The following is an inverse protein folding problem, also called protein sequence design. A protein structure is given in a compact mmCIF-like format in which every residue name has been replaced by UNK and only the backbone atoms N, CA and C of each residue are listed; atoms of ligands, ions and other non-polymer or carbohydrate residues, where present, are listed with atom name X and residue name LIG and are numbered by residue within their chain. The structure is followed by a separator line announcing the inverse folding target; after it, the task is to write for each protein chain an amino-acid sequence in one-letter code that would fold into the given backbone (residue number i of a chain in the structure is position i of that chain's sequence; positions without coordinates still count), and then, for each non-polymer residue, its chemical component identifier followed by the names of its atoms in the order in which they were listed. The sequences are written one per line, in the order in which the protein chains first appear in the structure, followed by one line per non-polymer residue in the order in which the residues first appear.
data_IF_702535856365
#
_entry.id   IF_702535856365
#
_cell.length_a   1.000
_cell.length_b   1.000
_cell.length_c   1.000
_cell.angle_alpha   90.00
_cell.angle_beta   90.00
_cell.angle_gamma   90.00
#
_symmetry.space_group_name_H-M   'P 1'
#
loop_
_entity.id
_entity.type
_entity.pdbx_description
1 polymer ?
#
# COMPACT_ATOMS: atom_id res chain seq x y z
N UNK A 1 21.00 -10.17 13.15
CA UNK A 1 20.22 -9.66 11.51
C UNK A 1 19.70 -11.07 11.55
N UNK A 2 18.44 -10.65 11.02
CA UNK A 2 17.52 -12.22 10.76
C UNK A 2 16.89 -13.07 11.26
N UNK A 3 16.83 -13.19 12.70
CA UNK A 3 16.83 -14.03 14.12
C UNK A 3 15.25 -13.48 14.03
N UNK A 4 14.53 -14.02 14.73
CA UNK A 4 12.94 -13.91 14.81
C UNK A 4 11.93 -15.08 14.93
N UNK A 5 11.16 -15.00 15.63
CA UNK A 5 9.60 -15.91 15.95
C UNK A 5 8.74 -15.61 15.15
N UNK A 6 8.18 -16.68 14.38
CA UNK A 6 6.62 -16.23 14.14
C UNK A 6 5.90 -17.13 14.88
N UNK A 7 4.62 -16.35 15.40
CA UNK A 7 3.46 -16.73 15.78
C UNK A 7 2.35 -17.14 14.72
N UNK A 8 1.67 -17.35 14.23
CA UNK A 8 0.88 -17.37 13.28
C UNK A 8 -0.47 -18.84 13.49
N UNK A 9 -1.48 -19.20 12.41
CA UNK A 9 -2.72 -20.23 12.33
C UNK A 9 -1.71 -20.68 11.54
N UNK A 10 -1.95 -22.14 11.46
CA UNK A 10 -1.91 -23.46 10.60
C UNK A 10 -2.90 -23.46 9.96
N UNK A 11 -2.96 -24.42 8.81
CA UNK A 11 -3.82 -24.78 7.80
C UNK A 11 -5.16 -25.64 8.31
N UNK A 12 -4.62 -26.32 9.40
CA UNK A 12 -5.21 -27.18 10.02
C UNK A 12 -5.75 -26.75 11.36
N UNK A 13 -5.63 -25.40 11.29
CA UNK A 13 -6.47 -24.10 12.33
C UNK A 13 -6.14 -24.05 13.82
N UNK A 14 -4.70 -24.81 14.00
CA UNK A 14 -4.33 -24.42 15.33
C UNK A 14 -3.03 -23.39 15.08
N UNK A 15 -2.77 -22.75 16.73
CA UNK A 15 -1.34 -21.87 16.42
C UNK A 15 -0.23 -22.66 16.36
N UNK A 16 0.60 -22.48 15.65
CA UNK A 16 2.06 -22.78 15.78
C UNK A 16 2.66 -21.55 16.28
N UNK A 17 4.14 -21.99 16.47
CA UNK A 17 5.15 -21.31 16.59
C UNK A 17 6.78 -21.98 16.16
N UNK A 18 7.70 -20.94 15.45
CA UNK A 18 8.58 -21.07 14.41
C UNK A 18 9.74 -19.87 14.74
N UNK A 19 10.86 -20.28 15.34
CA UNK A 19 11.98 -19.66 15.28
C UNK A 19 12.58 -19.22 13.73
N UNK A 20 13.55 -18.66 13.37
CA UNK A 20 13.85 -18.22 11.90
C UNK A 20 15.22 -18.04 12.00
N UNK A 21 16.55 -17.85 11.70
CA UNK A 21 17.10 -17.32 10.76
C UNK A 21 17.39 -17.10 9.49
N UNK A 22 16.84 -15.64 9.39
CA UNK A 22 17.13 -15.63 7.71
C UNK A 22 17.55 -13.72 7.29
N UNK A 23 18.89 -13.85 7.49
CA UNK A 23 19.20 -12.26 7.52
C UNK A 23 19.21 -12.02 6.01
N UNK A 24 19.56 -12.68 5.15
CA UNK A 24 19.89 -12.49 3.43
C UNK A 24 18.57 -11.81 2.97
N UNK A 25 17.32 -13.28 3.19
CA UNK A 25 16.20 -12.60 3.02
C UNK A 25 15.30 -11.29 3.47
N UNK A 26 16.07 -10.99 4.78
CA UNK A 26 15.04 -9.62 5.32
C UNK A 26 16.01 -8.81 5.04
N UNK A 27 17.55 -8.72 4.73
CA UNK A 27 17.67 -7.47 3.79
C UNK A 27 17.32 -7.12 2.78
N UNK A 28 17.12 -8.48 1.98
CA UNK A 28 16.74 -8.24 0.10
C UNK A 28 15.22 -7.48 0.33
N UNK A 29 14.30 -8.43 0.71
CA UNK A 29 12.89 -7.78 0.65
C UNK A 29 12.63 -6.03 1.49
N UNK A 30 13.85 -6.03 2.05
CA UNK A 30 13.75 -4.64 2.81
C UNK A 30 14.89 -3.67 1.94
N UNK A 31 15.90 -4.11 1.26
CA UNK A 31 16.24 -3.27 0.39
C UNK A 31 15.20 -2.55 -1.20
N UNK A 32 14.65 -4.08 -1.46
CA UNK A 32 13.62 -4.19 -2.57
C UNK A 32 12.48 -3.34 -2.41
N UNK A 33 11.74 -3.29 -1.15
CA UNK A 33 10.52 -2.66 -0.89
C UNK A 33 10.83 -0.97 -0.74
N UNK A 34 12.66 -0.74 -0.40
CA UNK A 34 13.33 0.46 -0.45
C UNK A 34 13.23 1.47 -2.19
N UNK A 35 13.85 0.40 -2.70
CA UNK A 35 13.86 0.22 -4.48
C UNK A 35 12.28 1.06 -4.73
N UNK A 36 11.59 -0.34 -4.48
CA UNK A 36 10.39 0.20 -5.13
C UNK A 36 9.56 1.30 -4.95
N UNK A 37 9.63 1.79 -3.40
CA UNK A 37 9.34 3.32 -3.43
C UNK A 37 9.53 4.45 -3.96
N UNK A 38 10.96 4.44 -4.77
CA UNK A 38 11.37 5.66 -5.49
C UNK A 38 10.49 4.80 -7.20
N UNK A 39 10.35 4.02 -7.52
CA UNK A 39 10.27 3.48 -8.91
C UNK A 39 8.93 3.61 -9.46
N UNK A 40 8.03 2.98 -8.08
CA UNK A 40 6.82 2.42 -8.33
C UNK A 40 5.70 3.83 -7.30
N UNK A 41 4.27 4.11 -8.82
CA UNK A 41 3.57 4.97 -7.82
C UNK A 41 2.95 4.69 -6.29
N UNK A 42 2.43 5.28 -6.18
CA UNK A 42 1.38 5.62 -5.10
C UNK A 42 0.16 4.14 -5.01
N UNK A 43 -0.46 4.18 -6.12
CA UNK A 43 -0.91 3.20 -6.44
C UNK A 43 -0.99 1.99 -6.60
N UNK A 44 0.30 1.75 -7.35
CA UNK A 44 1.02 0.65 -8.25
C UNK A 44 1.56 -0.22 -6.54
N UNK A 45 2.18 0.67 -5.47
CA UNK A 45 2.47 0.49 -4.61
C UNK A 45 1.27 -0.42 -3.52
N UNK A 46 0.37 0.60 -3.11
CA UNK A 46 -0.79 0.11 -2.33
C UNK A 46 -1.04 -1.10 -2.94
N UNK A 47 -1.22 -1.86 -4.56
CA UNK A 47 -2.12 -2.72 -4.66
C UNK A 47 -0.90 -3.90 -4.74
N UNK A 48 -0.24 -3.59 -5.17
CA UNK A 48 1.01 -4.63 -4.68
C UNK A 48 1.00 -5.00 -3.43
N UNK A 49 0.94 -4.37 -2.39
CA UNK A 49 1.01 -4.91 -1.31
C UNK A 49 0.24 -5.37 -1.24
N UNK A 50 -0.98 -5.33 -1.40
CA UNK A 50 -2.41 -6.19 -1.02
C UNK A 50 -2.32 -7.92 -1.75
N UNK A 51 -1.65 -7.91 -2.58
CA UNK A 51 -1.52 -8.80 -3.77
C UNK A 51 -0.11 -9.57 -3.26
N UNK A 52 0.41 -9.07 -2.68
CA UNK A 52 1.57 -9.78 -2.44
C UNK A 52 1.55 -10.42 -1.04
N UNK A 53 0.35 -9.80 -0.01
CA UNK A 53 0.24 -10.33 1.04
C UNK A 53 -0.76 -11.49 0.86
N UNK A 54 -1.26 -11.61 0.22
CA UNK A 54 -2.57 -12.43 -0.39
C UNK A 54 -1.85 -13.69 -0.73
N UNK A 55 -0.65 -13.12 -1.89
CA UNK A 55 0.45 -14.44 -2.67
C UNK A 55 0.88 -15.00 -1.23
N UNK A 56 1.73 -14.28 -0.77
CA UNK A 56 2.86 -15.12 1.02
C UNK A 56 1.81 -15.83 1.37
N UNK A 57 0.50 -15.68 1.73
CA UNK A 57 -0.56 -16.23 2.98
C UNK A 57 -1.07 -17.49 1.55
N UNK A 58 -0.99 -17.42 0.54
CA UNK A 58 -1.77 -18.72 -0.29
C UNK A 58 -0.66 -19.91 -0.22
N UNK A 59 0.59 -19.25 -0.76
CA UNK A 59 1.82 -20.05 -0.80
C UNK A 59 1.93 -20.55 0.64
N UNK A 60 1.78 -20.09 1.84
CA UNK A 60 2.40 -20.16 2.64
C UNK A 60 0.85 -21.80 2.96
N UNK A 61 -0.12 -22.00 2.93
CA UNK A 61 -1.08 -22.60 2.84
C UNK A 61 -0.98 -23.48 1.67
N UNK A 62 0.21 -23.60 1.10
CA UNK A 62 0.18 -24.76 0.26
C UNK A 62 -0.51 -24.67 -1.29
N UNK A 63 -1.19 -23.47 -1.19
CA UNK A 63 -1.51 -23.77 -2.85
C UNK A 63 -1.21 -23.16 -3.52
N UNK A 64 0.05 -23.28 -4.21
CA UNK A 64 0.59 -23.09 -5.08
C UNK A 64 -0.09 -23.01 -6.55
N UNK A 65 -0.44 -24.09 -6.93
CA UNK A 65 -0.92 -24.67 -8.19
C UNK A 65 -2.45 -23.88 -8.31
N UNK A 66 -2.77 -23.07 -7.37
CA UNK A 66 -4.17 -22.39 -7.53
C UNK A 66 -3.86 -21.16 -9.09
N UNK A 67 -4.62 -20.95 -9.97
CA UNK A 67 -4.51 -20.27 -10.72
C UNK A 67 -4.33 -18.83 -10.67
N UNK A 68 -5.14 -18.52 -9.48
CA UNK A 68 -4.72 -17.35 -8.80
C UNK A 68 -3.18 -16.97 -8.41
N UNK A 69 -2.22 -17.84 -8.40
CA UNK A 69 -0.94 -17.36 -7.85
C UNK A 69 -0.57 -17.00 -9.63
N UNK A 70 -1.02 -17.93 -10.62
CA UNK A 70 -0.25 -17.26 -11.80
C UNK A 70 -0.96 -15.89 -12.31
N UNK A 71 -2.08 -15.59 -11.87
CA UNK A 71 -2.05 -13.97 -12.01
C UNK A 71 -1.47 -13.17 -11.37
N UNK A 72 -1.35 -13.23 -10.00
CA UNK A 72 -0.95 -12.55 -9.66
C UNK A 72 0.85 -12.28 -9.59
N UNK A 73 1.38 -13.42 -9.78
CA UNK A 73 2.67 -13.27 -10.46
C UNK A 73 2.64 -12.73 -11.62
N UNK A 74 1.92 -12.55 -12.40
CA UNK A 74 1.98 -11.79 -13.96
C UNK A 74 1.66 -10.15 -13.33
N UNK A 75 0.94 -9.70 -12.48
CA UNK A 75 0.85 -8.66 -11.99
C UNK A 75 2.20 -8.00 -11.63
N UNK A 76 2.92 -9.06 -10.73
CA UNK A 76 3.91 -8.49 -9.66
C UNK A 76 5.13 -8.89 -10.94
N UNK A 77 4.99 -9.44 -11.83
CA UNK A 77 6.52 -9.48 -12.99
C UNK A 77 6.24 -7.76 -13.52
N UNK A 78 5.21 -7.73 -14.17
CA UNK A 78 4.86 -6.43 -15.24
C UNK A 78 4.96 -5.18 -13.97
N UNK A 79 4.52 -5.27 -12.68
CA UNK A 79 5.30 -4.53 -11.91
C UNK A 79 6.48 -4.09 -11.50
N UNK A 80 7.49 -4.82 -11.85
CA UNK A 80 8.60 -4.82 -11.69
C UNK A 80 9.80 -4.28 -12.99
N UNK A 81 9.08 -4.22 -14.23
CA UNK A 81 9.62 -3.83 -15.52
C UNK A 81 10.64 -2.79 -15.10
N UNK A 82 10.66 -1.88 -14.04
CA UNK A 82 11.32 -0.83 -14.08
C UNK A 82 12.24 -0.47 -13.10
N UNK A 83 11.98 -1.60 -11.48
CA UNK A 83 12.34 -1.90 -10.24
C UNK A 83 13.65 -1.75 -10.75
N UNK A 84 14.89 -2.03 -10.92
CA UNK A 84 16.18 -1.77 -11.21
C UNK A 84 17.42 -0.77 -10.68
N UNK A 85 17.94 -1.15 -9.50
CA UNK A 85 18.82 0.24 -8.96
C UNK A 85 19.62 -0.90 -7.95
N UNK A 86 20.15 0.31 -6.91
CA UNK A 86 21.58 -0.30 -6.41
C UNK A 86 20.88 0.74 -4.36
N UNK A 87 20.82 -0.59 -3.43
CA UNK A 87 20.54 -0.01 -2.75
C UNK A 87 22.04 -0.22 -1.56
N UNK A 88 21.96 0.82 -1.29
CA UNK A 88 23.31 0.85 -0.01
C UNK A 88 22.46 0.32 1.48
N UNK A 89 22.88 -0.20 2.14
CA UNK A 89 22.49 -0.85 3.59
C UNK A 89 23.66 -0.86 4.22
N UNK A 90 23.70 -0.34 5.58
CA UNK A 90 25.01 -0.55 6.69
C UNK A 90 24.57 -1.66 7.90
N UNK A 91 25.30 -2.52 7.70
CA UNK A 91 25.09 -3.77 8.47
C UNK A 91 25.58 -3.20 10.53
N UNK A 92 24.72 -3.07 11.30
CA UNK A 92 25.54 -3.49 12.99
C UNK A 92 25.23 -4.72 13.21
N UNK A 93 26.30 -4.85 14.69
CA UNK A 93 25.94 -6.13 15.11
C UNK A 93 24.12 -6.03 15.47
N UNK A 94 23.32 -6.99 15.86
CA UNK A 94 21.83 -7.06 15.99
C UNK A 94 21.02 -6.51 14.69
N UNK A 95 21.47 -5.41 14.18
CA UNK A 95 20.52 -4.05 13.44
C UNK A 95 21.07 -3.85 12.05
N UNK A 96 20.46 -3.63 10.99
CA UNK A 96 20.78 -2.99 9.87
C UNK A 96 19.79 -1.84 9.36
N UNK A 97 20.80 -0.73 8.52
CA UNK A 97 19.79 0.43 8.17
C UNK A 97 19.97 0.44 6.68
N UNK A 98 18.92 1.27 5.91
CA UNK A 98 18.94 1.91 4.67
C UNK A 98 19.53 2.94 4.36
N UNK A 99 20.76 3.24 3.59
CA UNK A 99 21.18 4.71 3.73
C UNK A 99 20.52 4.95 2.84
N UNK A 100 20.44 4.65 1.60
CA UNK A 100 19.92 5.08 -0.03
C UNK A 100 19.75 4.31 -1.00
N UNK A 101 18.76 5.08 -1.81
CA UNK A 101 18.55 4.25 -3.49
C UNK A 101 19.47 5.10 -4.40
N UNK A 102 20.06 4.23 -5.84
CA UNK A 102 20.30 4.97 -7.08
C UNK A 102 19.65 4.20 -7.91
N UNK A 103 18.83 4.71 -8.77
CA UNK A 103 17.89 3.91 -9.45
C UNK A 103 17.91 5.27 -10.83
N UNK A 104 17.95 4.74 -12.13
CA UNK A 104 17.77 5.33 -13.62
C UNK A 104 16.08 5.56 -13.83
N UNK A 105 15.38 4.96 -12.97
CA UNK A 105 13.90 5.50 -12.64
C UNK A 105 13.61 5.98 -11.51
N UNK A 106 14.71 7.12 -10.94
CA UNK A 106 13.76 7.36 -9.51
C UNK A 106 12.69 8.73 -9.99
N UNK A 107 11.36 8.07 -9.53
CA UNK A 107 10.65 9.41 -9.56
C UNK A 107 10.62 10.43 -8.60
N UNK A 108 11.67 10.54 -7.68
CA UNK A 108 12.62 11.58 -6.50
C UNK A 108 13.40 12.16 -7.18
N UNK A 109 13.83 12.12 -8.63
CA UNK A 109 15.30 12.86 -8.81
C UNK A 109 15.01 14.09 -9.09
N UNK A 110 15.69 14.90 -8.99
CA UNK A 110 15.95 16.13 -8.42
C UNK A 110 15.60 17.25 -9.86
N UNK A 111 15.43 16.86 -11.35
CA UNK A 111 14.50 17.56 -12.33
C UNK A 111 13.34 17.40 -11.77
N UNK A 112 12.27 16.95 -11.36
CA UNK A 112 10.63 16.62 -10.75
C UNK A 112 10.89 17.64 -9.14
N UNK A 113 11.47 17.07 -8.41
CA UNK A 113 11.10 17.15 -7.19
C UNK A 113 12.09 18.49 -6.48
N UNK A 114 12.12 19.61 -6.82
CA UNK A 114 12.29 20.60 -5.68
C UNK A 114 11.22 21.13 -4.13
N UNK A 115 10.95 20.38 -3.45
CA UNK A 115 10.50 21.01 -2.47
C UNK A 115 11.09 22.11 -1.86
N UNK A 116 9.86 23.50 -2.27
CA UNK A 116 10.81 23.73 -0.60
C UNK A 116 10.95 25.59 -1.63
N UNK A 117 11.23 25.55 -2.72
CA UNK A 117 11.78 26.60 -3.55
C UNK A 117 11.12 27.45 -4.39
N UNK A 118 10.39 26.32 -5.62
CA UNK A 118 9.73 27.28 -6.73
C UNK A 118 8.36 25.64 -7.53
N UNK A 119 7.70 25.78 -7.55
CA UNK A 119 6.96 24.78 -8.15
C UNK A 119 6.58 25.17 -9.36
N UNK A 120 7.14 24.14 -10.31
CA UNK A 120 7.52 24.51 -12.16
C UNK A 120 6.60 23.83 -12.87
N UNK A 121 6.04 22.93 -12.07
CA UNK A 121 5.03 21.56 -12.92
C UNK A 121 3.13 22.46 -12.79
N UNK A 122 3.20 23.19 -11.94
CA UNK A 122 1.61 23.76 -11.61
C UNK A 122 1.46 25.23 -10.81
N UNK A 123 0.48 25.41 -11.82
CA UNK A 123 0.30 26.82 -10.93
C UNK A 123 -0.92 26.58 -9.55
N UNK A 124 -1.27 27.96 -8.66
CA UNK A 124 -2.50 28.49 -7.78
C UNK A 124 -3.33 27.78 -8.38
N UNK A 125 -4.18 27.82 -9.50
CA UNK A 125 -5.43 28.24 -10.03
C UNK A 125 -5.59 26.66 -10.49
N UNK A 126 -4.57 25.71 -10.44
CA UNK A 126 -4.70 24.23 -11.00
C UNK A 126 -5.16 23.93 -9.45
N UNK A 127 -4.09 24.35 -8.81
CA UNK A 127 -4.52 22.97 -7.36
C UNK A 127 -5.60 23.86 -7.03
N UNK A 128 -6.53 24.54 -7.23
CA UNK A 128 -7.79 25.26 -6.29
C UNK A 128 -8.84 24.62 -7.38
N UNK A 129 -8.65 24.42 -8.70
CA UNK A 129 -9.83 23.74 -9.69
C UNK A 129 -9.26 22.29 -9.36
N UNK A 130 -8.54 21.65 -8.85
CA UNK A 130 -7.74 20.27 -8.85
C UNK A 130 -8.92 19.63 -7.69
N UNK A 131 -8.84 20.19 -6.47
CA UNK A 131 -9.01 20.63 -5.00
C UNK A 131 -10.63 20.47 -5.04
N UNK A 132 -11.24 21.57 -5.76
CA UNK A 132 -12.66 21.33 -6.03
C UNK A 132 -13.48 20.11 -6.83
N UNK A 133 -12.67 19.49 -7.50
CA UNK A 133 -13.21 18.31 -8.54
C UNK A 133 -13.18 17.82 -7.77
N UNK A 134 -11.87 17.17 -7.34
CA UNK A 134 -11.31 16.06 -6.10
C UNK A 134 -12.35 15.77 -5.11
N UNK A 135 -12.83 16.88 -4.46
CA UNK A 135 -13.67 16.95 -3.32
C UNK A 135 -14.95 16.60 -3.48
N UNK A 136 -15.12 17.08 -4.58
CA UNK A 136 -16.68 17.14 -4.96
C UNK A 136 -17.21 15.55 -4.49
N UNK A 137 -16.76 14.78 -4.71
CA UNK A 137 -17.46 12.75 -4.15
C UNK A 137 -17.54 13.34 -3.39
N UNK A 138 -16.35 13.81 -2.03
CA UNK A 138 -17.05 13.35 -0.30
C UNK A 138 -18.06 14.94 0.24
N UNK A 139 -17.62 15.98 -0.89
CA UNK A 139 -18.97 16.97 -0.89
C UNK A 139 -20.67 16.11 -0.95
N UNK A 140 -20.89 16.10 -2.01
CA UNK A 140 -22.22 15.16 -2.35
C UNK A 140 -22.66 13.71 -1.28
N UNK A 141 -21.52 13.13 -0.89
CA UNK A 141 -21.46 12.32 -0.03
C UNK A 141 -22.42 12.96 1.47
N UNK A 142 -21.64 13.53 1.84
CA UNK A 142 -22.37 14.38 3.19
C UNK A 142 -23.74 15.69 2.68
N UNK A 143 -23.55 15.88 1.67
CA UNK A 143 -25.01 16.55 1.37
C UNK A 143 -26.10 15.62 1.53
N UNK A 144 -26.36 14.40 0.48
CA UNK A 144 -27.05 13.52 0.43
C UNK A 144 -27.37 12.98 1.65
N UNK A 145 -26.25 12.66 2.82
CA UNK A 145 -26.46 12.23 4.00
C UNK A 145 -26.83 13.28 4.98
N UNK A 146 -26.96 14.30 4.72
CA UNK A 146 -27.36 15.19 5.26
C UNK A 146 -28.82 15.51 4.98
N UNK A 147 -29.38 15.73 3.67
CA UNK A 147 -30.06 15.95 3.83
C UNK A 147 -31.86 14.45 3.86
N UNK A 148 -30.92 13.17 4.14
CA UNK A 148 -31.93 12.45 4.77
C UNK A 148 -32.30 12.42 6.23
N UNK A 149 -31.33 12.80 6.88
CA UNK A 149 -31.29 13.09 8.28
C UNK A 149 -32.47 14.96 8.84
N UNK A 150 -33.10 15.51 7.29
CA UNK A 150 -33.55 16.49 7.72
C UNK A 150 -35.14 15.29 7.12
N UNK A 151 -35.27 14.85 6.19
CA UNK A 151 -36.69 14.05 5.80
C UNK A 151 -37.14 12.59 7.23
N UNK A 152 -36.14 12.51 7.52
CA UNK A 152 -36.44 11.42 8.80
C UNK A 152 -36.64 12.58 10.61
N UNK A 153 -36.09 13.41 10.48
CA UNK A 153 -36.13 14.46 11.63
C UNK A 153 -38.19 15.17 11.57
N UNK A 154 -39.10 15.19 10.62
CA UNK A 154 -40.24 15.37 10.34
C UNK A 154 -41.36 14.38 10.10
N UNK A 155 -41.26 13.23 10.76
CA UNK A 155 -42.55 12.38 11.11
C UNK A 155 -42.85 12.62 12.51
N UNK A 156 -43.80 13.57 12.64
CA UNK A 156 -44.51 12.64 13.95
C UNK A 156 -44.78 11.57 14.20
N UNK A 157 -44.37 10.52 15.16
CA UNK A 157 -45.26 9.40 15.66
C UNK A 157 -46.65 9.43 16.12
N UNK A 158 -47.63 8.86 14.52
CA UNK A 158 -48.83 8.73 14.52
C UNK A 158 -49.30 8.04 15.67
N UNK A 159 -49.99 8.22 16.25
CA UNK A 159 -50.50 7.73 17.43
C UNK A 159 -51.87 6.96 17.02
N UNK A 160 -52.23 6.24 16.22
CA UNK A 160 -52.73 5.75 15.47
C UNK A 160 -53.54 4.38 16.36
N UNK A 161 -54.67 4.30 16.79
CA UNK A 161 -55.14 3.45 17.99
C UNK A 161 -55.36 1.98 17.48
N UNK A 162 -54.88 0.91 17.56
CA UNK A 162 -55.79 -0.24 17.18
C UNK A 162 -56.13 -1.06 18.46
N UNK A 163 -57.48 -1.15 18.21
CA UNK A 163 -58.82 -2.22 19.17
C UNK A 163 -57.96 -3.56 19.09
#
# INVERSE_FOLDING_TARGET
IGRDIHVGDTIIGIKGRVGFEAAATLLIIKAHHALEKHVLTKWQLSWKDQLAQFYGNWLHEGQYLDPVMRNIEAFLTNSQENVTGEVSITLYPYRYQVNGIESRYDLMSSKFGKYGEMNLGWTGDDVKGFTKIFGNQVAIHYQVASSQLQVTGNQKPETGNKL
#
